data_IF_930828152368
#
_entry.id   IF_930828152368
#
_cell.length_a   1.000
_cell.length_b   1.000
_cell.length_c   1.000
_cell.angle_alpha   90.00
_cell.angle_beta   90.00
_cell.angle_gamma   90.00
#
_symmetry.space_group_name_H-M   'P 1'
#
loop_
_entity.id
_entity.type
_entity.pdbx_description
1 polymer ?
#
# COMPACT_ATOMS: atom_id res chain seq x y z
N UNK A 1 38.27 8.45 42.81
CA UNK A 1 36.58 8.25 42.79
C UNK A 1 36.17 6.86 42.57
N UNK A 2 35.77 5.78 43.16
CA UNK A 2 35.53 4.70 42.61
C UNK A 2 34.50 4.05 43.95
N UNK A 3 33.65 3.64 43.73
CA UNK A 3 32.38 3.10 45.24
C UNK A 3 31.27 2.48 44.62
N UNK A 4 32.27 1.16 45.08
CA UNK A 4 31.37 -0.17 45.42
C UNK A 4 30.22 0.32 46.35
N UNK A 5 29.27 -0.14 46.06
CA UNK A 5 27.89 -0.50 46.90
C UNK A 5 28.16 -2.43 47.50
N UNK A 6 28.33 -2.90 48.42
CA UNK A 6 28.18 -4.19 48.95
C UNK A 6 26.69 -4.23 50.02
N UNK A 7 26.01 -5.53 49.67
CA UNK A 7 25.05 -5.94 50.27
C UNK A 7 25.28 -7.40 51.23
N UNK A 8 25.62 -7.04 52.44
CA UNK A 8 24.54 -8.50 52.99
C UNK A 8 23.56 -8.06 53.88
N UNK A 9 22.51 -8.58 54.13
CA UNK A 9 21.69 -10.12 54.28
C UNK A 9 21.88 -10.34 56.03
N UNK A 10 20.86 -10.54 56.68
CA UNK A 10 19.84 -11.55 57.71
C UNK A 10 20.87 -11.62 59.10
N UNK A 11 19.64 -11.39 60.00
CA UNK A 11 19.71 -12.29 61.12
C UNK A 11 18.72 -11.85 62.25
N UNK A 12 17.15 -12.90 62.29
CA UNK A 12 16.94 -13.25 63.30
C UNK A 12 17.26 -12.53 65.14
N UNK A 13 16.37 -12.64 66.22
CA UNK A 13 14.70 -13.54 66.50
C UNK A 13 14.59 -12.83 68.04
N UNK A 14 13.41 -13.29 68.04
CA UNK A 14 13.13 -13.20 69.41
C UNK A 14 13.08 -12.56 70.72
N UNK A 15 12.20 -12.89 71.88
CA UNK A 15 11.12 -12.72 72.19
C UNK A 15 9.93 -12.53 73.27
N UNK A 16 8.97 -12.77 73.46
CA UNK A 16 7.99 -12.04 75.41
C UNK A 16 6.96 -11.43 74.82
N UNK A 17 5.65 -11.42 74.80
CA UNK A 17 4.96 -11.80 75.80
C UNK A 17 4.47 -10.46 76.74
N UNK A 18 3.19 -10.01 76.88
CA UNK A 18 2.53 -10.64 77.32
C UNK A 18 0.80 -9.94 77.52
N UNK A 19 -0.46 -10.55 77.35
CA UNK A 19 -1.70 -10.07 77.90
C UNK A 19 -2.15 -8.49 77.80
N UNK A 20 -3.49 -9.13 77.39
CA UNK A 20 -4.23 -8.05 77.81
C UNK A 20 -6.22 -8.56 77.33
N UNK A 21 -6.44 -9.09 77.79
CA UNK A 21 -8.38 -9.57 77.69
C UNK A 21 -9.03 -8.27 77.10
N UNK A 22 -10.58 -8.45 76.82
CA UNK A 22 -11.30 -9.64 76.41
C UNK A 22 -12.49 -9.24 76.06
N UNK A 23 -13.58 -9.56 75.33
CA UNK A 23 -14.88 -9.77 75.44
C UNK A 23 -15.54 -8.27 74.84
N UNK A 24 -16.08 -7.89 73.58
CA UNK A 24 -17.84 -7.82 73.17
C UNK A 24 -17.87 -7.98 71.92
N UNK A 25 -18.70 -8.87 71.10
CA UNK A 25 -19.42 -8.98 69.91
C UNK A 25 -19.77 -10.04 69.45
N UNK A 26 -19.93 -10.92 69.91
CA UNK A 26 -20.11 -12.43 69.17
C UNK A 26 -21.83 -12.26 69.01
N UNK A 27 -22.05 -11.61 67.76
CA UNK A 27 -23.72 -11.90 67.06
C UNK A 27 -23.46 -11.92 65.64
N UNK A 28 -21.87 -11.69 64.71
CA UNK A 28 -22.34 -11.63 63.43
C UNK A 28 -20.83 -12.44 62.85
N UNK A 29 -21.24 -13.45 63.07
CA UNK A 29 -19.99 -14.77 61.99
C UNK A 29 -20.76 -15.75 61.92
N UNK A 30 -22.68 -16.11 61.99
CA UNK A 30 -22.94 -17.49 62.24
C UNK A 30 -23.82 -17.69 61.08
N UNK A 31 -23.37 -16.61 60.06
CA UNK A 31 -23.90 -16.91 58.63
C UNK A 31 -22.53 -17.18 57.56
N UNK A 32 -21.43 -17.58 58.15
CA UNK A 32 -19.97 -17.55 57.17
C UNK A 32 -19.69 -19.01 57.34
N UNK A 33 -20.34 -19.64 57.10
CA UNK A 33 -19.77 -21.19 58.36
C UNK A 33 -20.63 -22.46 57.50
N UNK A 34 -21.20 -22.52 56.38
CA UNK A 34 -21.87 -23.72 55.55
C UNK A 34 -21.74 -23.55 54.08
N UNK A 35 -21.10 -23.59 53.91
CA UNK A 35 -20.62 -24.03 52.05
C UNK A 35 -18.84 -23.88 52.09
N UNK A 36 -18.60 -24.89 52.63
CA UNK A 36 -16.93 -25.88 52.32
C UNK A 36 -17.01 -27.26 51.30
N UNK A 37 -18.09 -27.86 50.80
CA UNK A 37 -18.38 -29.15 50.22
C UNK A 37 -18.83 -29.38 48.73
N UNK A 38 -18.87 -28.16 48.42
CA UNK A 38 -19.21 -28.39 46.76
C UNK A 38 -17.36 -28.26 46.10
N UNK A 39 -17.12 -29.52 45.46
CA UNK A 39 -15.82 -29.92 44.67
C UNK A 39 -16.43 -28.97 43.73
N UNK A 40 -15.61 -27.95 43.14
CA UNK A 40 -15.74 -27.14 41.93
C UNK A 40 -15.31 -28.25 40.94
N UNK A 41 -15.18 -29.11 40.58
CA UNK A 41 -15.02 -29.31 39.34
C UNK A 41 -14.58 -28.46 38.68
N UNK A 42 -13.64 -28.12 38.62
CA UNK A 42 -12.73 -26.81 37.64
C UNK A 42 -12.90 -27.58 36.28
N UNK A 43 -14.03 -27.19 35.83
CA UNK A 43 -14.28 -27.02 33.92
C UNK A 43 -12.93 -26.68 33.93
N UNK A 44 -12.23 -27.88 33.22
CA UNK A 44 -10.98 -27.46 32.31
C UNK A 44 -11.48 -27.00 31.04
N UNK A 45 -11.14 -25.65 30.85
CA UNK A 45 -11.12 -25.51 29.14
C UNK A 45 -10.29 -26.31 29.23
N UNK A 46 -10.57 -27.29 28.29
CA UNK A 46 -9.35 -28.13 27.21
C UNK A 46 -8.75 -27.39 26.45
N UNK A 47 -7.74 -26.46 26.61
CA UNK A 47 -7.03 -25.19 25.86
C UNK A 47 -6.52 -26.31 24.59
N UNK A 48 -7.33 -26.99 24.11
CA UNK A 48 -7.27 -27.69 22.81
C UNK A 48 -6.90 -26.50 21.52
N UNK A 49 -5.28 -26.79 20.83
CA UNK A 49 -5.53 -26.02 20.26
C UNK A 49 -5.85 -26.98 18.63
N UNK A 50 -6.73 -26.63 17.82
CA UNK A 50 -6.90 -27.12 16.60
C UNK A 50 -5.85 -26.82 15.34
N UNK A 51 -5.23 -27.45 15.27
CA UNK A 51 -4.01 -27.55 13.82
C UNK A 51 -4.12 -28.23 12.93
N UNK A 52 -3.99 -28.05 11.57
CA UNK A 52 -3.49 -29.29 10.58
C UNK A 52 -2.96 -28.40 9.43
N UNK A 53 -2.39 -29.51 9.07
CA UNK A 53 -0.81 -28.91 8.11
C UNK A 53 -0.79 -30.33 6.70
N UNK A 54 -0.58 -29.74 5.48
CA UNK A 54 0.00 -30.62 4.48
C UNK A 54 1.01 -30.07 3.71
N UNK A 55 1.75 -31.08 3.28
CA UNK A 55 2.84 -30.72 2.45
C UNK A 55 3.08 -32.02 1.13
N UNK A 56 3.69 -31.87 0.41
CA UNK A 56 4.57 -32.84 -0.49
C UNK A 56 5.06 -33.88 0.47
N UNK A 57 4.54 -35.15 -0.43
CA UNK A 57 5.46 -35.84 0.41
C UNK A 57 6.19 -36.90 -0.53
N UNK A 58 7.27 -37.42 0.19
CA UNK A 58 8.15 -38.32 -1.11
C UNK A 58 8.45 -39.54 0.32
N UNK A 59 8.80 -41.15 -0.27
CA UNK A 59 8.90 -41.60 0.56
C UNK A 59 8.17 -41.93 1.82
N UNK A 60 7.42 -41.56 1.80
CA UNK A 60 6.00 -41.53 3.20
C UNK A 60 6.45 -40.51 4.02
N UNK A 61 7.17 -39.32 4.04
CA UNK A 61 7.72 -38.34 4.70
C UNK A 61 7.09 -37.11 3.56
N UNK A 62 7.53 -35.77 4.44
CA UNK A 62 8.04 -34.56 4.10
C UNK A 62 8.89 -34.46 3.09
N UNK A 63 8.04 -33.63 1.82
CA UNK A 63 9.41 -33.75 0.63
C UNK A 63 9.66 -31.98 1.22
N UNK A 64 11.20 -32.14 1.28
CA UNK A 64 11.75 -30.89 1.76
C UNK A 64 12.25 -29.86 0.95
N UNK A 65 12.12 -30.60 -0.67
CA UNK A 65 12.81 -29.74 -1.87
C UNK A 65 11.44 -29.16 -2.77
N UNK A 66 10.44 -29.84 -2.30
CA UNK A 66 8.64 -29.23 -2.91
C UNK A 66 8.14 -28.45 -1.81
N UNK A 67 7.89 -27.47 -1.81
CA UNK A 67 6.64 -26.73 -1.55
C UNK A 67 5.57 -26.53 -2.34
N UNK A 68 5.53 -26.57 -3.72
CA UNK A 68 4.36 -26.78 -4.25
C UNK A 68 4.49 -28.42 -5.17
N UNK A 69 2.98 -28.65 -5.90
CA UNK A 69 3.39 -29.84 -7.36
C UNK A 69 3.28 -28.56 -8.60
N UNK A 70 4.04 -29.54 -9.25
CA UNK A 70 4.64 -28.95 -10.24
C UNK A 70 4.94 -29.67 -11.35
N UNK A 71 4.15 -30.16 -12.62
CA UNK A 71 4.01 -30.90 -13.58
C UNK A 71 4.34 -30.29 -15.06
N UNK A 72 4.83 -30.82 -15.72
CA UNK A 72 5.02 -30.69 -17.15
C UNK A 72 4.63 -32.08 -18.14
N UNK A 73 3.35 -32.73 -18.52
CA UNK A 73 3.00 -33.19 -19.22
C UNK A 73 2.29 -33.45 -20.07
N UNK A 74 2.08 -34.51 -21.05
CA UNK A 74 1.42 -34.60 -22.29
C UNK A 74 -0.29 -34.38 -22.25
N UNK A 75 -0.87 -34.23 -23.12
CA UNK A 75 -2.68 -34.66 -22.73
C UNK A 75 -2.92 -35.64 -23.17
N UNK A 76 -3.61 -36.52 -22.08
CA UNK A 76 -3.31 -37.62 -21.84
C UNK A 76 -3.34 -38.63 -20.53
N UNK A 77 -2.14 -37.80 -19.84
CA UNK A 77 -1.03 -38.34 -19.59
C UNK A 77 -1.37 -38.30 -18.10
N UNK A 78 -0.89 -39.13 -17.28
CA UNK A 78 -1.35 -39.68 -15.87
C UNK A 78 0.17 -39.18 -14.55
N UNK A 79 0.01 -38.90 -14.04
CA UNK A 79 0.74 -38.29 -12.94
C UNK A 79 0.77 -39.08 -11.46
N UNK A 80 1.11 -39.85 -10.94
CA UNK A 80 1.13 -40.48 -9.37
C UNK A 80 2.13 -39.79 -8.27
N UNK A 81 1.62 -39.18 -7.45
CA UNK A 81 2.64 -38.27 -6.29
C UNK A 81 1.52 -38.94 -4.93
N UNK A 82 1.89 -38.18 -3.73
CA UNK A 82 1.54 -37.85 -2.76
C UNK A 82 1.43 -36.63 -1.69
N UNK A 83 0.34 -36.90 -1.09
CA UNK A 83 0.26 -35.30 -0.16
C UNK A 83 0.26 -36.46 1.47
N UNK A 84 0.90 -35.45 1.91
CA UNK A 84 0.93 -35.79 3.56
C UNK A 84 0.12 -34.52 4.23
N UNK A 85 -0.75 -35.34 5.26
CA UNK A 85 -2.04 -34.72 5.46
C UNK A 85 -1.15 -35.10 7.22
N UNK A 86 -1.48 -33.98 8.25
CA UNK A 86 -0.67 -34.02 9.69
C UNK A 86 -2.00 -33.17 10.80
N UNK A 87 -1.94 -33.59 12.05
CA UNK A 87 -2.72 -32.75 12.56
C UNK A 87 -1.73 -32.25 13.92
N UNK A 88 -1.53 -31.31 13.47
CA UNK A 88 -0.55 -30.10 14.42
C UNK A 88 -1.30 -29.45 15.43
N UNK A 89 -2.24 -29.49 15.72
CA UNK A 89 -3.45 -29.64 16.79
C UNK A 89 -3.09 -30.49 18.54
N UNK A 90 -3.98 -30.40 18.99
CA UNK A 90 -3.71 -31.23 20.79
C UNK A 90 -5.02 -32.53 20.95
N UNK A 91 -6.64 -31.78 19.70
CA UNK A 91 -7.12 -32.68 19.84
C UNK A 91 -7.46 -33.49 18.53
N UNK A 92 -8.07 -34.45 18.67
CA UNK A 92 -8.39 -35.38 16.90
C UNK A 92 -8.96 -34.67 16.49
N UNK A 93 -8.83 -34.71 15.05
CA UNK A 93 -9.09 -33.30 13.66
C UNK A 93 -9.65 -34.58 12.72
N UNK A 94 -11.11 -34.54 11.96
CA UNK A 94 -11.48 -35.22 11.05
C UNK A 94 -11.13 -33.85 10.02
N UNK A 95 -10.86 -34.66 9.18
CA UNK A 95 -9.68 -33.57 7.94
C UNK A 95 -10.28 -34.48 6.80
N UNK A 96 -10.52 -33.73 5.53
CA UNK A 96 -11.08 -34.15 4.49
C UNK A 96 -10.40 -33.12 3.29
N UNK A 97 -9.44 -33.94 2.59
CA UNK A 97 -8.88 -33.72 1.26
C UNK A 97 -9.02 -33.59 0.35
N UNK A 98 -8.97 -32.28 -0.87
CA UNK A 98 -9.64 -32.60 -2.00
C UNK A 98 -8.88 -31.74 -2.85
N UNK A 99 -8.86 -31.52 -4.39
CA UNK A 99 -8.14 -30.87 -5.56
C UNK A 99 -9.52 -29.74 -5.61
N UNK A 100 -8.51 -28.60 -5.64
CA UNK A 100 -9.93 -27.57 -6.78
C UNK A 100 -8.85 -26.30 -7.72
N UNK A 101 -9.84 -25.65 -8.40
CA UNK A 101 -8.93 -24.61 -9.09
C UNK A 101 -9.01 -23.44 -8.54
N UNK A 102 -7.64 -23.11 -9.30
CA UNK A 102 -7.07 -21.36 -8.65
C UNK A 102 -7.54 -20.26 -9.77
N UNK A 103 -7.66 -19.48 -9.22
CA UNK A 103 -7.89 -17.79 -9.84
C UNK A 103 -7.21 -16.82 -9.13
N UNK A 104 -7.20 -15.72 -10.10
CA UNK A 104 -6.55 -14.45 -9.34
C UNK A 104 -8.45 -13.93 -8.47
N UNK A 105 -7.88 -13.73 -7.90
CA UNK A 105 -8.83 -12.61 -6.97
C UNK A 105 -8.74 -11.13 -7.92
N UNK A 106 -9.49 -9.79 -7.23
CA UNK A 106 -9.57 -8.25 -8.54
C UNK A 106 -8.09 -8.11 -8.03
N UNK A 107 -7.38 -7.44 -6.91
CA UNK A 107 -6.31 -7.30 -6.98
C UNK A 107 -5.03 -8.36 -7.28
N UNK A 108 -5.37 -9.22 -7.58
CA UNK A 108 -4.24 -10.52 -8.65
C UNK A 108 -4.02 -11.52 -7.26
N UNK A 109 -4.37 -11.24 -6.81
CA UNK A 109 -3.74 -12.10 -5.49
C UNK A 109 -4.19 -13.91 -5.94
N UNK A 110 -3.26 -14.94 -5.86
CA UNK A 110 -3.52 -16.31 -5.71
C UNK A 110 -4.91 -16.83 -5.11
N UNK A 111 -6.07 -16.84 -5.03
CA UNK A 111 -6.56 -17.76 -4.57
C UNK A 111 -7.29 -19.62 -5.17
N UNK A 112 -7.64 -20.06 -4.62
CA UNK A 112 -8.79 -21.58 -4.50
C UNK A 112 -10.14 -21.33 -4.23
N UNK A 113 -10.44 -22.08 -4.96
CA UNK A 113 -12.14 -22.11 -5.03
C UNK A 113 -12.69 -22.75 -3.90
N UNK A 114 -13.86 -21.96 -3.68
CA UNK A 114 -14.75 -22.54 -2.25
C UNK A 114 -14.80 -24.07 -2.28
N UNK A 115 -14.91 -24.55 -1.06
CA UNK A 115 -14.75 -26.01 -0.77
C UNK A 115 -15.86 -27.18 -1.67
N UNK A 116 -17.16 -26.17 -1.71
CA UNK A 116 -18.84 -26.00 -2.25
C UNK A 116 -18.42 -26.01 -3.85
N UNK A 117 -17.67 -25.19 -4.70
CA UNK A 117 -17.64 -25.23 -5.94
C UNK A 117 -16.74 -26.14 -6.68
N UNK A 118 -17.47 -26.28 -7.82
CA UNK A 118 -17.07 -27.56 -8.35
C UNK A 118 -15.83 -27.03 -9.34
N UNK A 119 -14.44 -27.99 -9.35
CA UNK A 119 -13.31 -27.70 -9.93
C UNK A 119 -13.60 -27.81 -11.64
N UNK A 120 -13.23 -27.12 -12.38
CA UNK A 120 -13.22 -27.31 -13.98
C UNK A 120 -12.24 -27.60 -15.24
N UNK A 121 -10.99 -27.18 -14.24
CA UNK A 121 -9.75 -27.52 -14.35
C UNK A 121 -8.93 -28.08 -13.79
N UNK A 122 -7.66 -27.87 -13.48
CA UNK A 122 -6.65 -28.62 -12.66
C UNK A 122 -7.49 -30.00 -11.63
N UNK A 123 -7.87 -28.89 -10.96
CA UNK A 123 -8.61 -29.52 -9.67
C UNK A 123 -9.59 -30.19 -10.37
N UNK A 124 -10.61 -30.93 -11.14
CA UNK A 124 -11.17 -31.89 -11.38
C UNK A 124 -10.94 -33.18 -11.90
N UNK A 125 -9.01 -33.00 -12.44
CA UNK A 125 -8.07 -33.94 -13.05
C UNK A 125 -7.68 -35.25 -11.63
N UNK A 126 -7.90 -34.36 -10.57
CA UNK A 126 -7.09 -35.18 -9.28
C UNK A 126 -8.16 -36.11 -8.66
N UNK A 127 -7.66 -37.72 -8.52
CA UNK A 127 -8.52 -38.43 -7.87
C UNK A 127 -7.13 -38.96 -6.92
N UNK A 128 -8.07 -39.34 -5.68
CA UNK A 128 -7.17 -40.24 -4.38
C UNK A 128 -7.24 -42.02 -4.74
N UNK A 129 -6.45 -43.05 -4.29
CA UNK A 129 -6.33 -43.94 -4.03
C UNK A 129 -7.68 -44.85 -3.83
N UNK A 130 -9.23 -44.59 -3.42
CA UNK A 130 -10.46 -44.70 -3.05
C UNK A 130 -11.50 -44.61 -4.47
N UNK A 131 -10.11 -43.97 -5.67
CA UNK A 131 -11.42 -43.44 -6.79
C UNK A 131 -12.00 -41.95 -7.17
N UNK A 132 -12.00 -41.54 -5.86
CA UNK A 132 -12.86 -40.41 -5.50
C UNK A 132 -11.96 -39.49 -5.35
N UNK A 133 -13.08 -37.55 -5.77
CA UNK A 133 -12.19 -36.18 -5.86
C UNK A 133 -11.80 -35.76 -4.72
N UNK A 134 -12.52 -36.47 -3.47
CA UNK A 134 -12.14 -36.35 -2.04
C UNK A 134 -11.55 -37.17 -1.11
N UNK A 135 -10.65 -37.48 -0.12
CA UNK A 135 -11.07 -38.37 0.47
C UNK A 135 -10.79 -37.58 1.84
N UNK A 136 -11.33 -38.23 2.86
CA UNK A 136 -11.81 -38.29 4.72
C UNK A 136 -10.67 -39.47 5.69
N UNK A 137 -10.43 -38.45 6.32
CA UNK A 137 -9.01 -39.06 7.43
C UNK A 137 -9.52 -38.91 8.87
N UNK A 138 -9.59 -39.22 9.80
CA UNK A 138 -9.29 -38.96 11.04
C UNK A 138 -7.96 -39.05 11.87
N UNK A 139 -7.63 -37.93 12.31
CA UNK A 139 -6.04 -37.90 12.59
C UNK A 139 -6.24 -37.53 14.01
N UNK A 140 -5.35 -38.06 15.38
CA UNK A 140 -5.52 -38.20 16.26
C UNK A 140 -3.95 -36.96 16.28
N UNK A 141 -3.73 -36.49 17.72
CA UNK A 141 -3.10 -35.36 17.87
C UNK A 141 -1.48 -35.74 17.50
N UNK A 142 -0.65 -35.35 16.42
CA UNK A 142 0.19 -35.16 16.32
C UNK A 142 0.60 -36.34 14.93
N UNK A 143 -0.50 -36.83 14.60
CA UNK A 143 -0.78 -38.11 13.56
C UNK A 143 -0.56 -37.14 12.53
N UNK A 144 0.37 -38.28 11.65
CA UNK A 144 0.45 -38.15 10.47
C UNK A 144 -0.07 -39.16 8.96
N UNK A 145 -0.77 -38.72 8.32
CA UNK A 145 -0.98 -39.76 6.94
C UNK A 145 -0.79 -39.13 5.67
N UNK A 146 -0.18 -40.46 4.71
CA UNK A 146 0.03 -39.93 3.19
C UNK A 146 -1.27 -40.77 2.57
N UNK A 147 -1.28 -39.48 1.61
CA UNK A 147 -2.55 -40.26 0.60
C UNK A 147 -1.61 -40.00 -0.87
N UNK A 148 -1.99 -41.00 -1.86
CA UNK A 148 -1.62 -41.25 -2.72
C UNK A 148 -3.04 -40.44 -3.32
N UNK A 149 -2.38 -39.57 -4.63
CA UNK A 149 -3.24 -38.62 -5.39
C UNK A 149 -2.89 -39.22 -6.35
N UNK A 150 -3.47 -39.18 -8.08
CA UNK A 150 -3.45 -39.81 -9.49
C UNK A 150 -3.90 -37.90 -9.77
N UNK A 151 -3.45 -37.47 -10.70
CA UNK A 151 -3.90 -36.41 -11.65
C UNK A 151 -3.53 -36.94 -13.11
N UNK A 152 -4.61 -37.06 -13.73
CA UNK A 152 -5.45 -37.60 -15.01
C UNK A 152 -5.76 -35.89 -16.09
N UNK A 153 -4.90 -35.60 -16.79
CA UNK A 153 -4.63 -34.60 -17.91
C UNK A 153 -5.88 -35.30 -19.08
N UNK A 154 -6.90 -34.62 -18.80
CA UNK A 154 -7.77 -34.88 -20.55
C UNK A 154 -7.39 -34.83 -21.67
N UNK A 155 -7.59 -35.65 -22.70
CA UNK A 155 -6.78 -35.90 -24.00
C UNK A 155 -7.23 -34.66 -24.72
N UNK A 156 -8.30 -33.94 -24.34
CA UNK A 156 -8.71 -32.75 -25.11
C UNK A 156 -8.39 -31.42 -24.20
N UNK A 157 -7.17 -31.75 -23.11
CA UNK A 157 -6.77 -30.32 -22.14
C UNK A 157 -6.10 -29.22 -23.22
N UNK A 158 -6.27 -28.60 -22.96
CA UNK A 158 -5.56 -27.08 -24.10
C UNK A 158 -4.17 -26.92 -23.37
N UNK A 159 -3.38 -26.44 -24.18
CA UNK A 159 -1.51 -26.76 -24.34
C UNK A 159 -1.88 -25.39 -22.93
N UNK A 160 -0.86 -25.04 -22.40
CA UNK A 160 -1.14 -23.94 -21.52
C UNK A 160 -0.86 -24.32 -19.86
N UNK A 161 -0.55 -23.19 -18.87
CA UNK A 161 -0.46 -24.03 -17.51
C UNK A 161 -2.17 -23.81 -16.75
N UNK A 162 -1.91 -24.70 -16.12
CA UNK A 162 -3.50 -25.42 -15.65
C UNK A 162 -3.22 -25.12 -14.06
N UNK A 163 -3.75 -24.15 -13.26
CA UNK A 163 -2.82 -23.55 -11.90
C UNK A 163 -4.40 -24.66 -10.89
N UNK A 164 -4.40 -24.94 -9.85
CA UNK A 164 -5.02 -25.40 -8.34
C UNK A 164 -4.47 -25.16 -7.50
N UNK A 165 -4.89 -26.07 -6.28
CA UNK A 165 -4.28 -26.83 -5.24
C UNK A 165 -4.92 -27.67 -4.51
N UNK A 166 -4.23 -28.92 -4.15
CA UNK A 166 -4.56 -29.72 -3.24
C UNK A 166 -5.02 -28.92 -1.31
N UNK A 167 -6.12 -29.02 -0.73
CA UNK A 167 -6.76 -28.27 -0.22
C UNK A 167 -6.98 -29.60 1.15
N UNK A 168 -6.04 -29.40 2.33
CA UNK A 168 -6.96 -29.82 3.36
C UNK A 168 -7.82 -29.34 4.34
N UNK A 169 -8.86 -29.66 4.74
CA UNK A 169 -9.73 -28.94 5.08
C UNK A 169 -10.34 -29.64 6.73
N UNK A 170 -10.28 -28.68 7.71
CA UNK A 170 -11.04 -29.29 8.66
C UNK A 170 -12.15 -28.68 9.48
N UNK A 171 -13.37 -29.07 9.76
CA UNK A 171 -14.34 -28.53 10.11
C UNK A 171 -14.72 -28.85 11.40
N UNK A 172 -14.56 -27.47 12.26
CA UNK A 172 -14.98 -27.89 13.58
C UNK A 172 -16.25 -26.98 13.78
N UNK A 173 -16.64 -27.29 14.80
CA UNK A 173 -17.83 -26.51 15.87
C UNK A 173 -17.49 -25.72 17.03
N UNK A 174 -17.40 -24.02 16.72
CA UNK A 174 -17.40 -23.56 17.07
C UNK A 174 -18.20 -22.41 18.22
N UNK A 175 -18.78 -22.84 18.95
CA UNK A 175 -20.09 -22.32 19.92
C UNK A 175 -21.29 -22.76 18.91
N UNK A 176 -21.86 -21.75 18.21
CA UNK A 176 -23.50 -21.33 17.42
C UNK A 176 -22.57 -21.48 16.38
N UNK A 177 -21.13 -21.28 15.83
CA UNK A 177 -21.01 -21.07 13.93
C UNK A 177 -19.93 -22.38 14.11
N UNK A 178 -19.87 -22.57 12.59
CA UNK A 178 -18.77 -24.06 12.37
C UNK A 178 -17.58 -23.05 11.52
N UNK A 179 -16.18 -23.10 11.70
CA UNK A 179 -15.39 -22.98 11.39
C UNK A 179 -14.78 -23.96 10.64
N UNK A 180 -14.68 -23.96 9.21
CA UNK A 180 -13.64 -24.57 8.88
C UNK A 180 -11.98 -23.90 7.99
N UNK A 181 -11.15 -24.74 8.70
CA UNK A 181 -10.09 -24.61 8.75
C UNK A 181 -9.51 -24.93 7.23
N UNK A 182 -8.72 -24.07 6.45
CA UNK A 182 -8.18 -25.13 5.05
C UNK A 182 -6.42 -24.33 5.41
N UNK A 183 -5.82 -25.46 4.51
CA UNK A 183 -4.76 -25.34 4.52
C UNK A 183 -4.33 -26.00 2.82
N UNK A 184 -3.57 -25.07 1.74
CA UNK A 184 -3.58 -25.79 0.52
C UNK A 184 -2.12 -25.39 -0.09
N UNK A 185 -1.66 -26.94 -0.52
CA UNK A 185 -0.57 -26.48 -1.18
C UNK A 185 -0.50 -26.61 -2.58
N UNK A 186 -0.33 -25.43 -3.17
CA UNK A 186 -0.35 -24.71 -4.89
C UNK A 186 -0.21 -26.41 -5.96
N UNK A 187 -1.22 -26.41 -6.76
CA UNK A 187 -0.54 -26.97 -7.78
C UNK A 187 -0.46 -26.61 -9.65
N UNK A 188 0.25 -26.64 -10.09
CA UNK A 188 0.58 -25.84 -11.24
C UNK A 188 0.97 -27.37 -11.73
N UNK A 189 0.21 -27.24 -13.17
CA UNK A 189 0.40 -28.74 -14.17
C UNK A 189 0.28 -27.72 -15.71
N UNK A 190 1.25 -28.14 -16.36
CA UNK A 190 1.56 -27.71 -17.65
C UNK A 190 1.26 -28.46 -18.82
N UNK A 191 0.45 -28.60 -19.57
CA UNK A 191 0.48 -29.50 -20.00
C UNK A 191 1.13 -28.82 -22.01
N UNK A 192 1.53 -29.73 -22.25
CA UNK A 192 2.79 -29.75 -23.29
C UNK A 192 1.91 -29.45 -24.77
N UNK A 193 2.29 -28.08 -25.54
CA UNK A 193 1.64 -28.49 -27.02
C UNK A 193 2.44 -26.63 -27.17
N UNK A 194 1.51 -25.86 -28.19
CA UNK A 194 2.00 -24.38 -28.36
C UNK A 194 1.99 -23.23 -27.25
N UNK A 195 2.81 -22.66 -26.40
CA UNK A 195 2.97 -21.98 -25.39
C UNK A 195 2.84 -20.64 -26.19
N UNK A 196 1.99 -19.52 -25.10
CA UNK A 196 1.67 -18.12 -26.04
C UNK A 196 1.96 -17.55 -25.21
N UNK A 197 2.97 -17.21 -24.39
CA UNK A 197 3.30 -16.03 -23.26
C UNK A 197 2.65 -14.95 -23.66
N UNK A 198 2.03 -14.09 -23.34
CA UNK A 198 1.89 -12.71 -23.35
C UNK A 198 0.81 -12.20 -22.46
N UNK A 199 1.24 -10.73 -22.12
CA UNK A 199 0.42 -9.92 -21.44
C UNK A 199 0.73 -8.57 -22.36
N UNK A 200 -0.66 -8.16 -21.82
CA UNK A 200 -1.01 -7.12 -22.23
C UNK A 200 -1.45 -5.85 -21.36
N UNK A 201 -1.31 -4.19 -21.94
CA UNK A 201 -1.84 -3.22 -20.35
C UNK A 201 -3.45 -3.03 -21.45
N UNK A 202 -4.21 -3.02 -20.66
CA UNK A 202 -6.14 -3.10 -21.30
C UNK A 202 -6.47 -2.20 -21.01
N UNK A 203 -6.47 -1.53 -20.10
CA UNK A 203 -6.40 0.08 -19.97
C UNK A 203 -5.10 1.03 -19.12
N UNK A 204 -5.12 2.22 -19.28
CA UNK A 204 -4.12 3.21 -18.69
C UNK A 204 -4.81 4.34 -18.56
N UNK A 205 -4.91 5.33 -17.06
CA UNK A 205 -5.53 6.14 -16.95
C UNK A 205 -4.59 6.99 -15.83
N UNK A 206 -4.58 8.31 -15.97
CA UNK A 206 -4.02 9.38 -15.25
C UNK A 206 -4.39 10.43 -14.86
N UNK A 207 -3.94 10.64 -13.36
CA UNK A 207 -4.50 12.01 -13.09
C UNK A 207 -3.47 12.83 -12.36
N UNK A 208 -3.22 14.52 -12.21
CA UNK A 208 -2.53 14.73 -12.08
C UNK A 208 -2.84 15.56 -10.41
N UNK A 209 -1.92 15.65 -9.55
CA UNK A 209 -2.12 16.48 -8.40
C UNK A 209 -1.00 17.20 -8.26
N UNK A 210 -1.37 18.65 -8.31
CA UNK A 210 -0.40 19.66 -8.06
C UNK A 210 -0.04 20.25 -6.39
N UNK A 211 1.08 20.52 -6.70
CA UNK A 211 1.83 20.87 -5.27
C UNK A 211 1.67 22.43 -5.19
N UNK A 212 1.99 23.11 -4.13
CA UNK A 212 2.08 24.86 -3.76
C UNK A 212 3.48 25.07 -4.57
N UNK A 213 4.26 24.33 -5.03
CA UNK A 213 5.83 24.15 -5.75
C UNK A 213 5.16 23.99 -7.43
N UNK A 214 5.73 24.81 -7.91
CA UNK A 214 4.83 24.86 -9.51
C UNK A 214 5.97 23.61 -10.16
N UNK A 215 7.14 23.49 -9.47
CA UNK A 215 8.11 22.12 -9.68
C UNK A 215 7.95 20.83 -9.70
N UNK A 216 6.40 20.62 -8.90
CA UNK A 216 6.39 19.20 -8.06
C UNK A 216 4.66 19.27 -7.74
N UNK A 217 4.65 17.98 -7.50
CA UNK A 217 3.40 17.44 -7.83
C UNK A 217 3.55 15.83 -8.17
N UNK A 218 2.17 15.25 -8.12
CA UNK A 218 1.99 13.75 -8.36
C UNK A 218 1.29 13.39 -9.53
N UNK A 219 1.95 12.38 -9.72
CA UNK A 219 0.85 11.87 -11.29
C UNK A 219 0.84 10.27 -10.89
N UNK A 220 -1.01 10.42 -10.46
CA UNK A 220 -1.62 8.85 -10.27
C UNK A 220 -1.46 8.27 -11.68
N UNK A 221 -0.82 7.26 -11.91
CA UNK A 221 -1.42 6.29 -13.28
C UNK A 221 -1.90 5.20 -12.75
N UNK A 222 -3.30 4.98 -13.33
CA UNK A 222 -4.06 3.29 -13.08
C UNK A 222 -3.92 2.88 -14.32
N UNK A 223 -3.44 1.66 -14.04
CA UNK A 223 -3.26 0.87 -14.85
C UNK A 223 -3.50 -0.94 -15.26
N UNK A 224 -4.55 -1.42 -15.91
CA UNK A 224 -5.27 -2.04 -15.87
C UNK A 224 -4.29 -3.75 -16.82
N UNK A 225 -3.55 -4.60 -16.61
CA UNK A 225 -3.06 -5.70 -17.19
C UNK A 225 -3.89 -6.89 -17.27
N UNK A 226 -3.27 -7.36 -18.52
CA UNK A 226 -4.51 -8.74 -18.45
C UNK A 226 -3.02 -9.87 -18.95
N UNK A 227 -3.19 -11.45 -18.91
CA UNK A 227 -2.59 -11.99 -19.33
C UNK A 227 -3.36 -12.36 -20.55
N UNK A 228 -3.56 -12.08 -21.51
CA UNK A 228 -3.90 -12.90 -22.10
C UNK A 228 -3.87 -14.44 -23.22
N UNK A 229 -2.17 -14.45 -22.56
CA UNK A 229 -1.54 -15.81 -22.76
C UNK A 229 -2.34 -17.38 -22.29
N UNK A 230 -1.23 -18.85 -22.62
CA UNK A 230 -2.22 -19.47 -21.53
C UNK A 230 -0.88 -20.29 -20.78
N UNK A 231 0.10 -19.08 -20.34
CA UNK A 231 0.75 -19.48 -19.30
C UNK A 231 1.14 -18.23 -18.35
N UNK A 232 1.27 -18.50 -16.98
CA UNK A 232 1.10 -17.72 -15.66
C UNK A 232 2.34 -17.16 -15.96
N UNK A 233 2.07 -16.02 -15.95
CA UNK A 233 3.41 -14.70 -15.54
C UNK A 233 3.05 -13.71 -14.38
N UNK A 234 4.00 -13.27 -14.22
CA UNK A 234 4.15 -12.25 -13.45
C UNK A 234 4.70 -11.08 -14.09
N UNK A 235 4.67 -9.55 -13.56
CA UNK A 235 5.59 -8.39 -14.54
C UNK A 235 6.25 -7.48 -13.71
N UNK A 236 7.32 -6.92 -14.22
CA UNK A 236 7.83 -5.93 -13.56
C UNK A 236 7.76 -5.02 -14.45
N UNK A 237 6.67 -3.64 -14.16
CA UNK A 237 6.52 -2.61 -14.58
C UNK A 237 7.75 -1.14 -14.57
N UNK A 238 7.83 -0.55 -15.02
CA UNK A 238 8.76 0.79 -15.38
C UNK A 238 7.58 1.77 -15.68
N UNK A 239 7.20 2.73 -14.67
CA UNK A 239 6.84 3.80 -14.97
C UNK A 239 7.66 4.97 -15.32
N UNK A 240 7.37 6.33 -16.04
CA UNK A 240 7.79 7.52 -15.71
C UNK A 240 6.87 8.62 -16.83
N UNK A 241 7.21 9.91 -16.20
CA UNK A 241 6.45 10.95 -16.77
C UNK A 241 7.45 11.21 -17.82
N UNK A 242 6.97 11.94 -19.09
CA UNK A 242 7.30 12.16 -20.22
C UNK A 242 6.99 13.54 -20.85
N UNK A 243 7.78 14.63 -20.84
CA UNK A 243 7.04 16.11 -21.30
C UNK A 243 7.38 15.83 -23.28
N UNK A 244 6.96 17.34 -23.33
CA UNK A 244 6.77 17.48 -24.97
C UNK A 244 8.33 16.66 -25.55
N UNK A 245 8.41 16.40 -26.87
CA UNK A 245 9.81 15.96 -27.25
C UNK A 245 10.33 14.44 -26.38
N UNK A 246 9.54 14.49 -25.50
CA UNK A 246 10.35 12.71 -24.86
C UNK A 246 10.77 13.18 -23.76
N UNK A 247 11.26 14.70 -23.15
CA UNK A 247 11.91 14.78 -22.69
C UNK A 247 11.66 14.10 -20.63
N UNK A 248 12.37 13.31 -20.21
CA UNK A 248 12.12 13.01 -19.14
C UNK A 248 11.44 14.11 -18.34
N UNK A 249 10.08 14.03 -17.49
CA UNK A 249 9.74 14.77 -15.99
C UNK A 249 10.28 14.26 -14.90
N UNK A 250 10.42 13.13 -15.08
CA UNK A 250 10.40 12.06 -13.22
C UNK A 250 11.27 11.58 -13.68
N UNK A 251 12.00 10.56 -12.07
CA UNK A 251 12.38 9.48 -12.66
C UNK A 251 11.95 8.25 -12.97
N UNK A 252 12.90 6.96 -12.77
CA UNK A 252 11.76 5.65 -13.13
C UNK A 252 10.97 5.31 -12.10
N UNK A 253 10.01 4.43 -11.80
CA UNK A 253 9.60 3.87 -10.66
C UNK A 253 8.98 2.78 -11.26
N UNK A 254 9.57 1.73 -10.61
CA UNK A 254 9.40 0.38 -11.15
C UNK A 254 8.14 -0.65 -9.45
N UNK A 255 7.49 -1.22 -10.35
CA UNK A 255 6.39 -1.84 -9.60
C UNK A 255 6.34 -3.76 -10.24
N UNK A 256 6.65 -4.48 -9.00
CA UNK A 256 6.61 -6.08 -9.22
C UNK A 256 4.93 -6.49 -9.00
N UNK A 257 4.44 -6.65 -10.34
CA UNK A 257 3.36 -7.28 -10.53
C UNK A 257 3.58 -8.68 -10.42
N UNK A 258 2.42 -9.78 -9.18
CA UNK A 258 2.68 -10.83 -8.90
C UNK A 258 2.15 -11.55 -10.05
N UNK A 259 2.15 -12.83 -9.74
CA UNK A 259 2.40 -14.09 -10.98
C UNK A 259 0.23 -13.72 -11.34
N UNK A 260 0.02 -13.95 -12.40
CA UNK A 260 -1.18 -13.62 -13.19
C UNK A 260 -1.55 -15.15 -13.80
N UNK A 261 -2.83 -15.67 -13.83
CA UNK A 261 -3.02 -16.80 -14.31
C UNK A 261 -3.38 -16.47 -15.59
N UNK A 262 -3.73 -17.42 -16.52
CA UNK A 262 -4.03 -17.54 -18.17
C UNK A 262 -5.47 -16.86 -17.70
N UNK A 263 -6.12 -15.84 -18.26
CA UNK A 263 -7.22 -14.67 -18.22
C UNK A 263 -7.27 -13.98 -17.47
N UNK A 264 -6.44 -14.06 -16.51
CA UNK A 264 -6.73 -12.77 -15.13
C UNK A 264 -6.22 -11.50 -15.59
N UNK A 265 -6.63 -10.52 -15.21
CA UNK A 265 -6.50 -9.45 -15.29
C UNK A 265 -6.53 -8.89 -13.51
N UNK A 266 -5.48 -7.98 -13.75
CA UNK A 266 -5.45 -6.85 -12.24
C UNK A 266 -5.16 -5.53 -12.75
N UNK A 267 -5.34 -4.31 -11.91
CA UNK A 267 -5.35 -3.58 -12.09
C UNK A 267 -4.52 -2.46 -10.25
N UNK A 268 -3.24 -2.28 -11.27
CA UNK A 268 -2.01 -1.02 -10.20
C UNK A 268 -2.11 0.20 -10.38
N UNK A 269 -2.12 0.61 -9.32
CA UNK A 269 -1.74 2.12 -9.05
C UNK A 269 -0.29 2.21 -8.94
N UNK A 270 0.07 3.25 -9.67
CA UNK A 270 1.56 3.61 -9.34
C UNK A 270 1.62 5.23 -9.12
N UNK A 271 1.79 5.87 -8.58
CA UNK A 271 2.19 7.42 -8.26
C UNK A 271 3.61 7.58 -8.92
N UNK A 272 3.93 8.19 -9.09
CA UNK A 272 5.21 8.98 -10.03
C UNK A 272 4.92 10.25 -9.09
N UNK A 273 6.13 10.82 -8.28
CA UNK A 273 6.10 11.78 -8.01
C UNK A 273 7.15 12.83 -8.34
N UNK A 274 7.15 14.19 -8.12
CA UNK A 274 8.30 15.29 -8.83
C UNK A 274 8.02 15.74 -10.00
N UNK A 275 6.85 15.61 -10.39
CA UNK A 275 6.17 15.95 -11.38
C UNK A 275 5.76 17.36 -11.51
N UNK A 276 6.77 18.30 -11.62
CA UNK A 276 6.32 19.73 -12.18
C UNK A 276 4.75 19.79 -12.91
N UNK A 277 3.81 21.32 -12.74
CA UNK A 277 2.67 21.27 -13.86
C UNK A 277 2.56 21.80 -14.73
N UNK A 278 3.22 21.16 -15.75
CA UNK A 278 4.08 21.11 -17.35
C UNK A 278 2.79 20.93 -17.86
N UNK A 279 2.30 22.08 -18.62
CA UNK A 279 1.07 21.99 -19.58
C UNK A 279 0.87 21.02 -20.48
N UNK A 280 1.61 19.53 -20.84
CA UNK A 280 1.46 18.32 -21.20
C UNK A 280 2.22 17.67 -20.38
N UNK A 281 1.50 16.39 -19.79
CA UNK A 281 2.78 15.43 -19.42
C UNK A 281 1.64 14.31 -20.39
N UNK A 282 3.15 13.40 -20.50
CA UNK A 282 2.66 11.78 -21.39
C UNK A 282 3.44 10.67 -20.35
N UNK A 283 2.59 10.08 -19.59
CA UNK A 283 2.38 9.16 -18.57
C UNK A 283 2.72 7.89 -19.80
N UNK A 284 4.16 7.13 -19.31
CA UNK A 284 4.41 6.02 -20.23
C UNK A 284 4.66 5.23 -19.11
N UNK A 285 4.23 3.82 -19.47
CA UNK A 285 4.24 2.32 -18.45
C UNK A 285 5.00 1.17 -19.71
N UNK A 286 5.83 0.69 -19.78
CA UNK A 286 6.31 -0.02 -20.09
C UNK A 286 6.61 -1.76 -19.13
N UNK A 287 6.03 -2.08 -19.38
CA UNK A 287 6.55 -4.22 -18.81
C UNK A 287 7.21 -5.12 -19.59
N UNK A 288 7.76 -5.84 -18.67
CA UNK A 288 8.13 -7.14 -19.15
C UNK A 288 8.23 -8.30 -18.61
N UNK A 289 7.20 -9.12 -18.76
CA UNK A 289 6.93 -10.57 -18.05
C UNK A 289 8.26 -10.98 -17.69
N UNK A 290 7.71 -11.60 -16.04
CA UNK A 290 8.63 -12.51 -16.01
C UNK A 290 8.02 -13.88 -15.05
N UNK A 291 8.85 -15.06 -14.42
CA UNK A 291 8.11 -16.12 -14.45
C UNK A 291 8.49 -16.69 -13.23
N UNK A 292 8.34 -17.22 -11.99
CA UNK A 292 8.40 -17.60 -10.88
C UNK A 292 9.83 -18.52 -10.95
N UNK A 293 10.40 -18.62 -10.36
CA UNK A 293 12.14 -19.10 -9.62
C UNK A 293 11.37 -20.65 -10.28
N UNK A 294 10.65 -20.79 -9.91
CA UNK A 294 10.14 -22.76 -9.57
C UNK A 294 9.33 -22.91 -10.81
N UNK A 295 9.69 -22.07 -11.62
CA UNK A 295 8.39 -22.08 -12.58
C UNK A 295 8.93 -23.06 -14.28
N UNK A 296 8.22 -23.76 -14.75
CA UNK A 296 8.45 -24.09 -16.10
C UNK A 296 8.93 -22.90 -17.09
N UNK A 297 9.86 -23.18 -17.51
CA UNK A 297 10.92 -22.12 -18.52
C UNK A 297 9.39 -22.03 -19.82
N UNK A 298 8.79 -20.84 -20.28
CA UNK A 298 8.16 -20.84 -21.17
C UNK A 298 8.27 -20.62 -22.32
N UNK A 299 9.75 -19.92 -22.42
CA UNK A 299 10.68 -19.62 -23.86
C UNK A 299 10.56 -17.85 -23.42
N UNK A 300 10.54 -16.87 -24.78
CA UNK A 300 10.68 -15.60 -24.86
C UNK A 300 9.82 -14.89 -24.00
N UNK A 301 9.99 -14.16 -22.69
CA UNK A 301 8.76 -13.15 -21.87
C UNK A 301 8.16 -12.05 -23.13
N UNK A 302 7.03 -12.02 -22.71
CA UNK A 302 6.09 -10.79 -23.56
C UNK A 302 6.79 -9.68 -22.95
N UNK A 303 6.89 -8.50 -23.83
CA UNK A 303 6.99 -7.21 -23.04
C UNK A 303 6.16 -6.31 -24.17
N UNK A 304 5.27 -5.49 -23.46
CA UNK A 304 4.33 -4.21 -23.47
C UNK A 304 5.15 -2.84 -23.11
N UNK A 305 4.23 -1.74 -23.92
CA UNK A 305 4.15 -0.78 -23.65
C UNK A 305 3.24 0.02 -24.13
N UNK A 306 2.84 1.26 -22.90
CA UNK A 306 1.71 2.10 -23.37
C UNK A 306 2.00 3.76 -22.48
N UNK A 307 0.97 4.44 -23.55
CA UNK A 307 1.52 6.03 -22.86
C UNK A 307 -0.08 6.15 -22.85
N UNK A 308 0.27 7.48 -22.12
CA UNK A 308 -1.19 8.58 -22.25
C UNK A 308 -0.59 9.97 -22.29
N UNK A 309 -1.72 10.56 -22.51
CA UNK A 309 -1.05 12.08 -22.58
C UNK A 309 -2.07 12.75 -22.15
N UNK A 310 -2.41 14.27 -21.51
CA UNK A 310 -3.18 14.71 -20.52
C UNK A 310 -2.50 15.83 -20.28
N UNK A 311 -3.28 17.34 -20.28
CA UNK A 311 -2.75 19.18 -20.46
C UNK A 311 -3.13 18.90 -18.67
N UNK A 312 -1.99 19.76 -18.32
CA UNK A 312 -1.90 20.54 -16.96
C UNK A 312 -2.58 21.57 -16.56
N UNK A 313 -2.93 22.16 -16.06
CA UNK A 313 -2.88 23.71 -15.82
C UNK A 313 -1.94 24.34 -14.85
N UNK A 314 -0.72 25.08 -15.34
CA UNK A 314 0.07 25.41 -14.68
C UNK A 314 -0.30 26.88 -13.36
N UNK A 315 -1.24 26.67 -12.45
CA UNK A 315 -2.17 27.81 -11.89
C UNK A 315 -1.01 28.25 -10.98
N UNK A 316 0.64 27.38 -9.99
CA UNK A 316 1.82 28.34 -9.71
C UNK A 316 2.45 29.59 -10.68
N UNK A 317 2.18 29.16 -11.84
CA UNK A 317 3.10 30.42 -12.58
C UNK A 317 2.25 31.09 -13.07
N UNK A 318 0.63 30.86 -13.37
CA UNK A 318 -0.03 31.78 -13.98
C UNK A 318 0.04 32.79 -12.79
N UNK A 319 -0.39 32.16 -11.61
CA UNK A 319 -0.61 32.98 -9.94
C UNK A 319 0.89 34.07 -9.40
N UNK A 320 1.91 33.48 -10.39
CA UNK A 320 3.01 34.56 -9.91
C UNK A 320 3.04 35.58 -11.43
N UNK A 321 2.38 34.86 -12.22
CA UNK A 321 2.24 35.69 -13.72
C UNK A 321 1.51 37.14 -13.10
N UNK A 322 0.39 36.82 -12.44
CA UNK A 322 -0.65 37.83 -11.99
C UNK A 322 -0.35 38.53 -10.95
N UNK A 323 0.61 38.24 -9.92
CA UNK A 323 1.63 38.73 -9.16
C UNK A 323 2.35 39.79 -9.81
N UNK A 324 3.15 39.24 -10.13
CA UNK A 324 3.81 40.14 -11.13
C UNK A 324 3.23 41.62 -12.04
N UNK A 325 2.37 41.11 -12.65
CA UNK A 325 1.86 41.74 -13.70
C UNK A 325 0.98 42.98 -12.44
N UNK A 326 0.34 42.53 -10.86
CA UNK A 326 -0.17 43.11 -10.19
C UNK A 326 1.50 44.55 -9.51
N UNK A 327 2.30 44.22 -9.68
CA UNK A 327 3.06 44.59 -9.02
C UNK A 327 3.71 45.76 -9.65
N UNK A 328 4.15 45.01 -11.05
CA UNK A 328 4.63 45.97 -12.18
C UNK A 328 3.28 47.02 -12.64
N UNK A 329 2.09 47.25 -12.61
CA UNK A 329 0.66 47.66 -12.52
C UNK A 329 1.16 49.18 -11.16
N UNK A 330 0.74 48.21 -10.07
CA UNK A 330 1.22 49.21 -8.64
C UNK A 330 2.20 50.24 -9.00
N UNK A 331 3.56 49.55 -9.36
CA UNK A 331 4.67 50.23 -9.77
C UNK A 331 4.71 51.82 -10.61
N UNK A 332 4.17 50.97 -11.80
CA UNK A 332 3.87 51.74 -12.79
C UNK A 332 2.58 53.06 -12.78
N UNK A 333 1.99 52.79 -11.70
CA UNK A 333 0.78 53.56 -11.55
C UNK A 333 1.12 54.69 -10.13
N UNK A 334 2.47 54.08 -9.52
CA UNK A 334 2.86 54.92 -8.46
C UNK A 334 3.79 55.89 -8.84
N UNK A 335 4.85 55.24 -9.78
CA UNK A 335 5.48 56.67 -10.65
C UNK A 335 5.03 57.68 -11.27
N UNK A 336 3.57 57.21 -11.83
CA UNK A 336 2.74 58.31 -12.61
C UNK A 336 2.38 59.68 -11.18
N UNK A 337 1.82 58.89 -10.16
CA UNK A 337 1.34 59.99 -8.86
C UNK A 337 2.42 60.21 -8.56
N UNK A 338 3.79 60.25 -8.08
CA UNK A 338 5.12 60.68 -7.93
C UNK A 338 5.52 62.09 -8.61
N UNK A 339 5.45 61.51 -10.06
CA UNK A 339 5.47 62.72 -10.68
C UNK A 339 4.52 63.91 -10.98
N UNK A 340 3.34 63.82 -10.53
CA UNK A 340 2.36 64.61 -10.08
C UNK A 340 2.17 65.48 -8.99
N UNK A 341 2.42 64.64 -7.96
CA UNK A 341 2.82 65.29 -6.74
C UNK A 341 3.85 65.83 -6.70
N UNK A 342 5.43 65.37 -7.42
CA UNK A 342 6.68 66.36 -7.31
C UNK A 342 6.39 67.74 -8.30
N UNK A 343 5.88 67.81 -8.78
CA UNK A 343 5.50 68.80 -9.82
C UNK A 343 4.65 69.73 -8.85
N UNK A 344 3.58 69.08 -8.19
CA UNK A 344 2.69 70.12 -7.28
C UNK A 344 3.82 70.83 -6.48
N UNK A 345 4.17 69.92 -5.31
CA UNK A 345 5.63 70.24 -4.40
C UNK A 345 6.68 71.03 -5.01
N UNK A 346 7.13 70.97 -6.50
CA UNK A 346 7.59 72.37 -6.94
C UNK A 346 6.91 73.32 -7.75
N UNK A 347 5.91 73.65 -8.01
CA UNK A 347 4.77 74.85 -7.86
C UNK A 347 4.81 75.06 -6.86
N UNK A 348 4.31 74.78 -5.73
CA UNK A 348 3.83 75.10 -4.18
C UNK A 348 5.09 76.10 -4.02
N UNK A 349 6.59 75.40 -4.11
CA UNK A 349 7.79 75.50 -3.29
C UNK A 349 8.01 77.70 -4.24
N UNK A 350 8.01 77.21 -5.35
CA UNK A 350 8.03 78.32 -6.32
C UNK A 350 7.20 79.52 -6.30
N UNK A 351 5.64 78.93 -5.79
CA UNK A 351 4.49 79.89 -5.83
C UNK A 351 5.18 80.73 -3.82
N UNK A 352 6.01 79.96 -3.07
CA UNK A 352 6.10 80.40 -1.49
C UNK A 352 7.34 81.04 -1.86
N UNK A 353 8.21 81.17 -2.62
CA UNK A 353 9.30 81.94 -3.06
C UNK A 353 8.93 82.92 -3.37
N UNK A 354 8.05 82.86 -4.32
CA UNK A 354 7.70 84.22 -5.10
C UNK A 354 6.87 85.11 -4.05
N UNK A 355 6.31 84.83 -2.91
CA UNK A 355 5.20 84.75 -1.80
C UNK A 355 6.47 85.75 -1.04
N UNK A 356 7.80 85.12 -0.47
CA UNK A 356 8.77 85.13 0.32
C UNK A 356 9.74 86.87 -0.59
N UNK A 357 9.87 86.74 -1.80
CA UNK A 357 10.08 87.76 -2.47
C UNK A 357 9.18 88.80 -2.47
N UNK A 358 8.32 88.94 -2.92
CA UNK A 358 6.87 89.91 -2.64
C UNK A 358 7.39 90.42 -1.45
N UNK A 359 7.28 89.67 0.27
CA UNK A 359 7.20 90.58 1.17
C UNK A 359 8.84 91.48 1.32
N UNK A 360 9.87 90.29 1.42
CA UNK A 360 11.14 91.01 0.99
C UNK A 360 11.06 92.12 0.43
N UNK A 361 10.10 92.93 -0.78
CA UNK A 361 10.01 93.57 -1.92
C UNK A 361 9.37 94.70 -1.29
N UNK A 362 8.33 94.30 -0.48
CA UNK A 362 7.44 94.98 0.18
C UNK A 362 8.36 95.79 1.65
N UNK A 363 8.79 94.75 2.35
CA UNK A 363 9.91 95.48 3.80
C UNK A 363 10.86 96.39 2.84
N UNK A 364 11.79 95.99 1.58
CA UNK A 364 12.94 96.73 0.94
C UNK A 364 12.07 98.30 0.58
N UNK A 365 10.86 98.38 -0.27
CA UNK A 365 9.78 99.45 -0.36
C UNK A 365 9.56 100.26 0.86
N UNK A 366 9.28 99.75 1.91
CA UNK A 366 9.08 100.17 3.44
C UNK A 366 10.38 100.88 3.84
N UNK A 367 11.44 100.51 3.82
CA UNK A 367 12.77 101.19 4.11
C UNK A 367 13.08 102.18 2.96
N UNK A 368 12.80 102.13 1.56
CA UNK A 368 13.26 103.08 0.64
C UNK A 368 12.45 104.25 0.16
N UNK A 369 12.06 105.66 1.27
CA UNK A 369 11.41 106.76 1.63
C UNK A 369 12.59 107.82 1.14
N UNK A 370 12.71 108.74 0.16
CA UNK A 370 13.76 109.32 -0.16
C UNK A 370 13.16 110.70 0.35
N UNK A 371 13.58 111.33 1.20
CA UNK A 371 13.24 112.84 1.58
C UNK A 371 14.46 113.79 0.69
N UNK A 372 13.63 114.18 -0.47
CA UNK A 372 14.49 115.34 -1.11
C UNK A 372 13.26 116.50 -1.61
N UNK A 373 13.93 117.70 -0.74
CA UNK A 373 14.25 118.52 -1.06
C UNK A 373 13.19 119.99 -1.80
N UNK A 374 12.56 121.16 -1.24
CA UNK A 374 12.21 122.24 -2.27
C UNK A 374 12.42 123.43 -1.03
N UNK A 375 13.30 124.36 -1.64
CA UNK A 375 14.11 125.56 -1.33
C UNK A 375 12.68 126.19 -1.31
N UNK A 376 12.71 127.48 -0.86
CA UNK A 376 13.01 129.10 -1.35
C UNK A 376 13.79 129.75 -0.63
N UNK A 377 13.91 131.26 -1.64
CA UNK A 377 14.84 132.28 -1.34
C UNK A 377 14.23 133.47 -0.23
N UNK A 378 15.30 134.16 0.27
CA UNK A 378 15.68 135.99 0.27
C UNK A 378 16.64 136.62 0.71
N UNK A 379 17.10 136.99 -0.66
CA UNK A 379 16.98 138.47 -0.62
C UNK A 379 17.92 139.23 0.14
N UNK A 380 18.43 139.94 -0.18
CA UNK A 380 19.40 142.23 0.06
C UNK A 380 20.74 141.46 0.02
#
# INVERSE_FOLDING_TARGET
>A
MSTSIVIPRHLASHPFANRGLAVIATSILLALGMTLALGVAGARADDGSDGIGGAPSTNGGVDQDRSRFTYQVDPGQTVNDEYLVQNTGTTTQAVTVYATDAYNTDDGTFALLEGAAAPSDVGSWVTFANGTDRISVTLDPGAQQVLPFTVTTPADAKPGDHAGGIVVSALSPAGQVSVDRRVAIRLYLRVKGLLQPALSISSIESTYEGSINPFAGDTTIRVSLTNTGNVSLGANTVSQVKGVFGIPLSGLTDEVIPELLPGSSRTVTLTVSGVGAWVYLNPHVSLVGTIDADAINPGPLPTAERDTSFFVVPWGFLILLLVAALTWLIVRLSRKRDSTRAAAWVEYTEAEARRKAREEALVGAAAGTPTENSGNTSTS
#
